data_IF_224460554147
#
_entry.id   IF_224460554147
#
_cell.length_a   1.000
_cell.length_b   1.000
_cell.length_c   1.000
_cell.angle_alpha   90.00
_cell.angle_beta   90.00
_cell.angle_gamma   90.00
#
_symmetry.space_group_name_H-M   'P 1'
#
loop_
_entity.id
_entity.type
_entity.pdbx_description
1 polymer ?
#
# COMPACT_ATOMS: atom_id res chain seq x y z
N UNK A 1 -31.97 1.93 20.50
CA UNK A 1 -31.78 2.83 19.10
C UNK A 1 -30.53 3.84 19.32
N UNK A 2 -29.31 3.74 18.98
CA UNK A 2 -28.28 4.16 19.03
C UNK A 2 -28.25 5.90 18.36
N UNK A 3 -29.24 6.69 18.68
CA UNK A 3 -29.14 7.89 17.40
C UNK A 3 -28.46 8.39 16.91
N UNK A 4 -26.66 8.16 17.66
CA UNK A 4 -25.24 8.58 17.47
C UNK A 4 -24.83 8.11 15.95
N UNK A 5 -25.00 6.71 16.23
CA UNK A 5 -24.44 5.86 15.77
C UNK A 5 -25.40 6.03 13.64
N UNK A 6 -26.76 5.62 13.93
CA UNK A 6 -27.41 5.90 12.42
C UNK A 6 -26.97 7.60 12.20
N UNK A 7 -26.71 8.79 12.82
CA UNK A 7 -26.35 9.82 11.94
C UNK A 7 -25.62 9.54 11.25
N UNK A 8 -24.18 8.61 12.22
CA UNK A 8 -22.52 8.70 11.50
C UNK A 8 -22.92 8.00 10.02
N UNK A 9 -23.68 6.98 9.84
CA UNK A 9 -24.18 5.79 9.31
C UNK A 9 -24.84 7.00 7.39
N UNK A 10 -25.46 7.71 7.89
CA UNK A 10 -26.13 8.52 7.38
C UNK A 10 -25.20 9.91 6.64
N UNK A 11 -24.55 9.88 7.42
CA UNK A 11 -23.36 11.12 7.04
C UNK A 11 -22.47 10.74 5.96
N UNK A 12 -21.53 9.32 6.32
CA UNK A 12 -20.67 8.42 5.69
C UNK A 12 -21.38 8.00 4.28
N UNK A 13 -22.65 7.69 3.82
CA UNK A 13 -23.38 6.89 2.67
C UNK A 13 -23.61 8.32 1.77
N UNK A 14 -23.91 9.47 2.43
CA UNK A 14 -24.11 10.85 1.33
C UNK A 14 -23.09 11.66 1.32
N UNK A 15 -22.08 11.47 1.63
CA UNK A 15 -20.90 12.66 1.45
C UNK A 15 -18.91 12.06 0.97
N UNK A 16 -18.79 12.02 -0.32
CA UNK A 16 -17.88 11.54 -0.75
C UNK A 16 -16.28 11.91 0.53
N UNK A 17 -16.49 11.76 2.14
CA UNK A 17 -15.59 11.96 2.51
C UNK A 17 -14.16 11.72 2.73
N UNK A 18 -13.35 12.47 2.22
CA UNK A 18 -11.83 11.75 2.27
C UNK A 18 -11.86 10.86 3.69
N UNK A 19 -10.35 10.48 3.12
CA UNK A 19 -10.13 9.38 3.77
C UNK A 19 -9.56 9.91 5.53
N UNK A 20 -10.03 10.53 6.41
CA UNK A 20 -9.95 11.26 7.37
C UNK A 20 -11.06 10.81 8.41
N UNK A 21 -10.90 10.07 9.32
CA UNK A 21 -12.17 9.58 10.21
C UNK A 21 -12.69 10.94 10.90
N UNK A 22 -13.94 10.90 10.86
CA UNK A 22 -14.94 12.01 11.45
C UNK A 22 -14.46 12.10 12.66
N UNK A 23 -14.46 13.68 13.22
CA UNK A 23 -13.99 13.72 14.28
C UNK A 23 -14.45 13.40 15.93
N UNK A 24 -15.46 13.08 15.65
CA UNK A 24 -16.07 12.06 16.75
C UNK A 24 -15.90 10.35 16.62
N UNK A 25 -15.53 9.83 15.41
CA UNK A 25 -14.65 8.49 15.46
C UNK A 25 -13.30 8.56 16.10
N UNK A 26 -12.68 9.99 15.65
CA UNK A 26 -11.17 9.74 15.70
C UNK A 26 -11.20 9.87 16.73
N UNK A 27 -11.95 10.46 17.78
CA UNK A 27 -11.78 10.74 19.30
C UNK A 27 -12.39 9.37 20.06
N UNK A 28 -13.10 8.65 19.47
CA UNK A 28 -13.80 7.84 20.63
C UNK A 28 -12.79 6.73 21.45
N UNK A 29 -13.01 6.75 22.59
CA UNK A 29 -12.26 6.09 23.59
C UNK A 29 -12.15 4.71 22.91
N UNK A 30 -11.51 3.02 23.46
CA UNK A 30 -11.18 2.13 23.38
C UNK A 30 -12.85 1.61 23.60
N UNK A 31 -13.43 1.54 24.31
CA UNK A 31 -14.27 0.87 24.65
C UNK A 31 -15.88 1.40 23.89
N UNK A 32 -15.93 2.56 23.25
CA UNK A 32 -16.82 3.09 21.84
C UNK A 32 -16.43 1.95 20.75
N UNK A 33 -14.75 2.04 20.32
CA UNK A 33 -14.26 1.58 19.05
C UNK A 33 -14.58 0.20 18.67
N UNK A 34 -15.15 -0.54 19.93
CA UNK A 34 -15.42 -1.79 19.76
C UNK A 34 -17.18 -2.09 19.67
N UNK A 35 -17.64 -1.16 19.77
CA UNK A 35 -19.24 -0.94 19.37
C UNK A 35 -18.86 -0.78 18.05
N UNK A 36 -18.60 0.28 17.53
CA UNK A 36 -18.48 1.00 16.23
C UNK A 36 -17.73 0.01 15.29
N UNK A 37 -17.11 -1.06 15.59
CA UNK A 37 -16.23 -2.51 15.12
C UNK A 37 -17.20 -3.83 15.05
N UNK A 38 -18.30 -3.61 15.75
CA UNK A 38 -19.57 -4.50 15.60
C UNK A 38 -20.84 -3.63 15.26
N UNK A 39 -20.47 -2.28 14.52
CA UNK A 39 -21.53 -1.61 14.05
C UNK A 39 -22.00 -2.33 12.64
N UNK A 40 -23.40 -2.83 12.27
CA UNK A 40 -23.92 -3.04 10.86
C UNK A 40 -23.52 -2.72 9.52
N UNK A 41 -23.40 -1.32 9.61
CA UNK A 41 -22.59 -0.22 8.55
C UNK A 41 -21.37 -0.57 8.03
N UNK A 42 -21.10 -1.02 7.16
CA UNK A 42 -19.30 -1.09 6.42
C UNK A 42 -18.72 0.23 6.54
N UNK A 43 -19.50 1.23 6.76
CA UNK A 43 -18.83 2.26 6.30
C UNK A 43 -18.46 3.36 7.75
N UNK A 44 -19.44 3.08 9.03
CA UNK A 44 -18.81 3.20 10.26
C UNK A 44 -17.84 2.27 10.33
N UNK A 45 -17.33 0.96 10.09
CA UNK A 45 -16.30 0.25 10.71
C UNK A 45 -15.17 0.72 9.44
N UNK A 46 -14.88 0.96 8.27
CA UNK A 46 -14.42 1.72 7.80
C UNK A 46 -13.91 2.44 7.59
N UNK A 47 -14.34 3.68 8.68
CA UNK A 47 -13.88 5.01 9.18
C UNK A 47 -12.97 4.70 10.28
N UNK A 48 -13.67 3.71 11.05
CA UNK A 48 -12.26 3.16 12.46
C UNK A 48 -11.44 2.56 11.74
N UNK A 49 -11.18 2.06 10.30
CA UNK A 49 -10.43 1.10 9.94
C UNK A 49 -9.33 2.31 9.51
N UNK A 50 -9.48 3.42 9.65
CA UNK A 50 -8.76 4.92 8.52
C UNK A 50 -8.11 5.56 9.91
N UNK A 51 -8.12 4.80 11.01
CA UNK A 51 -7.15 5.54 12.44
C UNK A 51 -5.85 4.85 12.31
N UNK A 52 -4.96 5.49 12.72
CA UNK A 52 -3.98 4.95 12.87
C UNK A 52 -3.23 4.55 14.22
N UNK A 53 -4.33 4.91 15.14
CA UNK A 53 -3.69 4.41 16.45
C UNK A 53 -4.89 2.84 17.37
N UNK A 54 -4.68 2.28 16.45
CA UNK A 54 -5.79 1.13 16.68
C UNK A 54 -5.21 -0.07 17.14
N UNK A 55 -6.16 -0.61 18.79
CA UNK A 55 -5.46 -1.48 19.55
C UNK A 55 -5.39 -3.26 18.84
N UNK A 56 -4.27 -3.99 18.78
CA UNK A 56 -3.56 -4.80 17.98
C UNK A 56 -5.19 -5.75 18.07
N UNK A 57 -6.21 -5.80 18.58
CA UNK A 57 -7.44 -6.77 18.52
C UNK A 57 -8.48 -6.11 17.59
N UNK A 58 -8.63 -4.79 17.56
CA UNK A 58 -9.37 -3.90 16.84
C UNK A 58 -8.87 -3.94 15.26
N UNK A 59 -7.97 -3.77 15.34
CA UNK A 59 -7.02 -3.73 13.93
C UNK A 59 -7.28 -5.28 12.98
N UNK A 60 -6.96 -6.22 13.68
CA UNK A 60 -6.88 -7.63 13.17
C UNK A 60 -8.32 -8.06 13.21
N UNK A 61 -9.44 -7.41 14.04
CA UNK A 61 -10.49 -7.25 13.90
C UNK A 61 -11.00 -7.61 12.41
N UNK A 62 -11.08 -5.81 12.04
CA UNK A 62 -11.01 -5.08 11.04
C UNK A 62 -10.28 -5.49 9.51
N UNK A 63 -9.24 -6.02 10.22
CA UNK A 63 -8.51 -7.30 8.75
C UNK A 63 -9.47 -8.13 8.36
N UNK A 64 -9.63 -8.86 8.94
CA UNK A 64 -11.33 -10.31 8.66
C UNK A 64 -12.22 -9.84 8.00
N UNK A 65 -12.66 -8.28 8.14
CA UNK A 65 -14.02 -7.96 8.06
C UNK A 65 -14.55 -8.89 6.71
N UNK A 66 -15.47 -9.42 6.58
CA UNK A 66 -16.27 -9.36 5.34
C UNK A 66 -16.75 -8.76 4.09
N UNK A 67 -16.63 -7.09 4.49
CA UNK A 67 -16.61 -6.27 3.32
C UNK A 67 -15.36 -5.75 2.98
N UNK A 68 -14.83 -5.75 1.60
CA UNK A 68 -13.60 -5.63 1.25
C UNK A 68 -12.97 -3.85 1.31
N UNK A 69 -14.22 -2.83 1.56
CA UNK A 69 -13.65 -0.97 2.43
C UNK A 69 -13.42 -1.00 3.62
N UNK A 70 -13.63 -1.80 4.37
CA UNK A 70 -13.15 -2.05 5.50
C UNK A 70 -12.09 -2.87 5.96
N UNK A 71 -11.50 -3.80 4.83
CA UNK A 71 -10.16 -4.48 4.81
C UNK A 71 -9.03 -3.65 4.41
N UNK A 72 -9.98 -2.70 3.19
CA UNK A 72 -8.94 -1.91 2.67
C UNK A 72 -8.57 -0.45 3.51
N UNK A 73 -9.07 -0.18 4.18
CA UNK A 73 -8.65 0.94 5.45
C UNK A 73 -8.58 0.43 6.20
N UNK A 74 -8.37 -0.46 7.00
CA UNK A 74 -6.97 -1.22 7.98
C UNK A 74 -5.80 -1.73 7.09
N UNK A 75 -5.75 -1.46 5.76
CA UNK A 75 -4.69 -2.65 5.32
C UNK A 75 -3.49 -1.62 5.43
N UNK A 76 -3.29 -0.83 5.55
CA UNK A 76 -1.45 0.14 5.87
C UNK A 76 -1.85 -0.10 7.59
N UNK A 77 -2.09 -0.40 7.99
CA UNK A 77 -2.09 -0.49 9.38
C UNK A 77 -1.06 -1.14 9.81
N UNK A 78 0.45 -0.47 10.35
CA UNK A 78 1.52 -1.14 10.98
C UNK A 78 1.09 -2.36 12.04
N UNK A 79 1.62 -3.86 11.97
CA UNK A 79 1.38 -5.09 12.81
C UNK A 79 0.61 -5.43 12.57
N UNK A 80 -0.20 -5.23 11.07
CA UNK A 80 -0.71 -6.52 10.61
C UNK A 80 0.43 -7.73 9.52
N UNK A 81 0.61 -9.04 10.68
CA UNK A 81 1.02 -9.76 10.21
C UNK A 81 0.66 -10.36 9.10
N UNK A 82 1.94 -11.10 8.31
CA UNK A 82 2.07 -11.77 7.01
C UNK A 82 0.86 -12.58 6.61
N UNK A 83 0.62 -13.35 7.37
CA UNK A 83 -0.89 -14.68 7.17
C UNK A 83 -2.15 -13.48 7.44
N UNK A 84 -2.27 -12.64 8.03
CA UNK A 84 -3.08 -11.72 7.94
C UNK A 84 -3.65 -11.00 6.81
N UNK A 85 -2.21 -10.24 6.10
CA UNK A 85 -2.20 -9.30 4.48
C UNK A 85 -2.45 -10.74 3.49
N UNK A 86 -2.35 -11.63 3.58
CA UNK A 86 -2.37 -12.95 2.74
C UNK A 86 -3.77 -13.32 3.19
N UNK A 87 -4.72 -13.77 4.29
CA UNK A 87 -6.10 -13.87 4.37
C UNK A 87 -6.94 -12.96 3.73
N UNK A 88 -6.34 -11.44 3.99
CA UNK A 88 -7.24 -10.58 3.38
C UNK A 88 -6.87 -10.53 1.47
N UNK A 89 -5.90 -10.71 1.03
CA UNK A 89 -5.79 -10.47 -0.35
C UNK A 89 -6.33 -11.98 -1.01
N UNK A 90 -6.10 -13.36 -0.24
CA UNK A 90 -7.32 -14.03 -0.51
C UNK A 90 -8.62 -14.19 -0.53
N UNK A 91 -8.91 -13.00 0.24
CA UNK A 91 -10.46 -13.11 0.60
C UNK A 91 -11.06 -12.15 -1.05
N UNK A 92 -10.29 -11.07 -0.75
CA UNK A 92 -10.73 -10.08 -1.63
C UNK A 92 -10.14 -9.33 -2.44
N UNK A 93 -9.09 -10.43 -2.99
CA UNK A 93 -8.31 -9.85 -4.67
C UNK A 93 -7.70 -8.55 -4.61
N UNK A 94 -7.70 -8.19 -5.80
CA UNK A 94 -6.92 -6.88 -6.35
C UNK A 94 -7.86 -5.25 -5.48
N UNK A 95 -8.97 -5.55 -5.17
CA UNK A 95 -9.64 -4.76 -3.85
C UNK A 95 -8.92 -4.12 -3.08
N UNK A 96 -7.57 -4.85 -2.56
CA UNK A 96 -6.99 -4.63 -1.12
C UNK A 96 -5.46 -4.96 -1.71
N UNK A 97 -5.07 -5.01 -2.66
CA UNK A 97 -3.89 -4.99 -3.02
C UNK A 97 -3.04 -3.67 -3.28
N UNK A 98 -3.38 -2.35 -3.51
CA UNK A 98 -3.10 -1.09 -3.76
C UNK A 98 -2.64 -0.78 -1.81
N UNK A 99 -3.41 -1.02 -1.09
CA UNK A 99 -3.61 -0.86 0.68
C UNK A 99 -2.65 -1.65 1.26
N UNK A 100 -2.73 -2.71 0.74
CA UNK A 100 -1.69 -4.12 1.40
C UNK A 100 -0.62 -3.94 1.10
N UNK A 101 0.24 -3.03 -0.18
CA UNK A 101 1.42 -2.57 -0.68
C UNK A 101 1.82 -1.24 0.05
N UNK A 102 0.80 -0.26 0.60
CA UNK A 102 1.18 0.62 1.77
C UNK A 102 0.77 0.21 2.70
N UNK A 103 1.08 -0.91 3.38
CA UNK A 103 1.28 -1.19 4.77
C UNK A 103 2.86 -1.71 4.68
N UNK A 104 3.42 -1.08 5.98
CA UNK A 104 5.11 -1.04 5.80
C UNK A 104 5.89 -2.72 6.46
N UNK A 105 4.69 -3.30 6.76
CA UNK A 105 5.44 -4.78 6.97
C UNK A 105 4.74 -6.09 6.35
N UNK A 106 4.07 -5.28 5.28
CA UNK A 106 4.33 -6.38 3.78
C UNK A 106 5.27 -6.85 3.38
N UNK A 107 5.15 -8.58 3.44
CA UNK A 107 6.43 -8.99 2.89
C UNK A 107 6.25 -8.82 1.44
N UNK A 108 7.71 -8.89 1.19
CA UNK A 108 8.25 -8.67 0.02
C UNK A 108 7.43 -9.81 -1.47
N UNK A 109 7.62 -11.21 -1.03
CA UNK A 109 6.45 -12.18 -1.98
C UNK A 109 5.07 -11.53 -2.16
N UNK A 110 4.20 -10.98 -0.98
CA UNK A 110 3.29 -10.12 -1.30
C UNK A 110 3.08 -9.12 -2.41
N UNK A 111 4.50 -8.44 -2.28
CA UNK A 111 4.56 -7.29 -2.70
C UNK A 111 4.44 -7.72 -4.73
N UNK A 112 5.17 -8.62 -4.55
CA UNK A 112 5.07 -9.33 -6.05
C UNK A 112 4.09 -9.94 -6.80
N UNK A 113 3.12 -10.18 -5.77
CA UNK A 113 1.76 -10.74 -6.35
C UNK A 113 1.33 -9.81 -7.50
N UNK A 114 0.90 -8.50 -7.02
CA UNK A 114 0.19 -7.39 -8.02
C UNK A 114 0.97 -7.17 -9.19
N UNK A 115 2.20 -7.27 -8.94
CA UNK A 115 3.16 -7.39 -10.25
C UNK A 115 3.21 -8.52 -11.47
N UNK A 116 2.87 -10.08 -11.01
CA UNK A 116 2.45 -11.07 -11.14
C UNK A 116 0.46 -11.29 -12.44
N UNK A 117 -0.26 -10.18 -12.69
CA UNK A 117 -1.23 -9.61 -13.12
C UNK A 117 -0.49 -9.63 -14.07
N UNK A 118 -2.03 -9.49 -15.22
CA UNK A 118 -1.63 -9.11 -16.61
C UNK A 118 -2.69 -8.41 -16.90
N UNK A 119 -2.75 -6.84 -16.73
CA UNK A 119 -2.01 -6.66 -16.63
C UNK A 119 -1.67 -5.93 -15.24
N UNK A 120 -0.46 -5.89 -14.70
CA UNK A 120 -0.16 -5.29 -13.28
C UNK A 120 -1.10 -4.77 -12.86
N UNK A 121 -1.49 -4.65 -11.54
CA UNK A 121 -2.52 -3.72 -10.19
C UNK A 121 -1.71 -2.05 -10.61
N UNK A 122 -2.05 -1.93 -11.48
CA UNK A 122 -1.48 -0.45 -11.57
C UNK A 122 -1.40 0.33 -10.07
N UNK A 123 -2.49 0.59 -9.60
CA UNK A 123 -2.81 0.88 -8.30
C UNK A 123 -1.84 0.62 -7.48
N UNK A 124 -1.01 -0.34 -7.39
CA UNK A 124 -0.02 -0.68 -6.08
C UNK A 124 1.40 -0.49 -6.54
N UNK A 125 1.57 -0.42 -7.88
CA UNK A 125 2.92 -0.04 -8.36
C UNK A 125 3.62 1.20 -7.52
N UNK A 126 3.05 2.17 -6.97
CA UNK A 126 3.82 3.68 -6.81
C UNK A 126 4.01 3.12 -4.82
N UNK A 127 3.14 2.16 -4.21
CA UNK A 127 3.36 2.12 -2.91
C UNK A 127 4.44 0.61 -3.23
N UNK A 128 4.61 0.09 -3.86
CA UNK A 128 5.70 -1.24 -4.34
C UNK A 128 6.74 -0.24 -3.82
N UNK A 129 6.85 0.37 -5.14
CA UNK A 129 8.13 1.32 -5.89
C UNK A 129 8.98 1.81 -4.76
N UNK A 130 8.10 1.97 -3.76
CA UNK A 130 8.26 3.18 -2.29
C UNK A 130 8.92 2.15 -1.27
N UNK A 131 8.27 0.74 -1.32
CA UNK A 131 8.53 -0.04 0.14
C UNK A 131 9.99 -0.44 0.22
N UNK A 132 10.22 -0.43 1.33
CA UNK A 132 11.52 -1.31 2.12
C UNK A 132 11.61 -2.59 2.07
N UNK A 133 10.72 -3.47 2.05
CA UNK A 133 10.76 -4.85 1.99
C UNK A 133 10.30 -5.23 0.43
N UNK A 134 10.61 -4.43 -1.17
CA UNK A 134 10.05 -4.61 -1.93
C UNK A 134 11.26 -5.32 -2.76
N UNK A 135 10.67 -6.63 -3.42
CA UNK A 135 11.81 -7.68 -4.24
C UNK A 135 12.69 -7.06 -5.18
N UNK A 136 13.10 -7.50 -6.04
CA UNK A 136 13.63 -7.04 -7.86
C UNK A 136 12.17 -7.65 -8.41
N UNK A 137 11.78 -8.32 -8.15
CA UNK A 137 10.25 -9.21 -8.95
C UNK A 137 9.35 -8.19 -8.74
N UNK A 138 9.16 -7.55 -7.47
CA UNK A 138 7.69 -6.65 -7.27
C UNK A 138 8.29 -5.35 -8.06
N UNK A 139 9.68 -5.32 -7.99
CA UNK A 139 10.24 -3.51 -8.73
C UNK A 139 10.18 -3.66 -10.75
N UNK A 140 10.18 -4.78 -11.31
CA UNK A 140 10.23 -4.73 -12.38
C UNK A 140 9.17 -3.79 -13.31
N UNK A 141 7.57 -4.66 -12.77
CA UNK A 141 6.80 -3.91 -13.57
C UNK A 141 6.15 -2.44 -12.96
N UNK A 142 7.30 -2.17 -11.97
CA UNK A 142 7.24 -0.54 -11.64
C UNK A 142 7.85 0.35 -12.23
N UNK A 143 9.27 -0.37 -13.44
CA UNK A 143 9.71 0.55 -14.26
C UNK A 143 9.14 1.06 -15.26
N UNK A 144 7.45 0.37 -15.42
CA UNK A 144 6.67 0.62 -17.12
C UNK A 144 5.91 2.06 -16.53
N UNK A 145 5.88 2.23 -14.89
CA UNK A 145 4.58 3.00 -14.82
C UNK A 145 5.61 4.32 -14.37
N UNK A 146 4.71 5.57 -14.90
CA UNK A 146 5.54 6.70 -15.15
C UNK A 146 5.12 7.62 -13.94
N UNK A 147 4.64 7.12 -13.20
CA UNK A 147 5.34 7.16 -11.43
C UNK A 147 5.82 6.55 -10.30
N UNK A 148 5.73 5.59 -10.77
CA UNK A 148 6.86 4.58 -10.04
C UNK A 148 7.73 4.25 -10.58
N UNK A 149 8.17 4.47 -12.06
CA UNK A 149 9.30 4.29 -12.55
C UNK A 149 10.97 4.81 -11.97
N UNK A 150 11.00 6.26 -11.39
CA UNK A 150 11.54 6.90 -11.27
C UNK A 150 12.36 6.24 -9.15
N UNK A 151 10.86 5.81 -8.39
CA UNK A 151 11.42 5.03 -7.44
C UNK A 151 11.82 4.12 -7.57
N UNK A 152 11.65 2.91 -8.37
CA UNK A 152 11.81 1.63 -8.64
C UNK A 152 13.31 1.11 -9.07
N UNK A 153 13.61 2.71 -9.86
CA UNK A 153 15.09 3.05 -10.23
C UNK A 153 15.83 3.20 -9.24
N UNK A 154 15.80 4.03 -8.11
CA UNK A 154 16.17 4.26 -7.06
C UNK A 154 16.40 3.54 -6.07
N UNK A 155 16.02 1.82 -6.07
CA UNK A 155 15.67 1.16 -5.10
C UNK A 155 16.79 0.00 -4.94
N UNK A 156 16.97 0.16 -3.61
CA UNK A 156 18.54 -0.64 -3.88
C UNK A 156 18.22 -2.43 -3.74
N UNK A 157 17.22 -2.89 -3.89
CA UNK A 157 16.86 -4.14 -4.01
C UNK A 157 16.83 -4.31 -5.92
N UNK A 158 16.98 -3.41 -6.91
CA UNK A 158 17.12 -3.95 -8.07
C UNK A 158 18.28 -4.04 -8.61
N UNK A 159 18.28 -5.17 -9.65
CA UNK A 159 19.66 -6.16 -9.64
C UNK A 159 20.34 -4.69 -10.73
N UNK A 160 21.44 -4.84 -10.57
CA UNK A 160 22.81 -3.97 -11.31
C UNK A 160 22.87 -4.43 -12.98
N UNK A 161 21.82 -5.39 -13.30
CA UNK A 161 22.00 -5.29 -14.86
C UNK A 161 20.87 -4.57 -15.60
N UNK A 162 19.69 -4.72 -14.25
CA UNK A 162 18.73 -3.62 -14.76
C UNK A 162 19.13 -1.86 -15.15
N UNK A 163 19.77 -1.87 -13.76
CA UNK A 163 20.31 -0.22 -13.64
C UNK A 163 21.07 -0.17 -14.80
N UNK A 164 22.03 -1.12 -15.03
CA UNK A 164 23.17 -0.43 -16.92
C UNK A 164 22.00 -0.44 -17.96
N UNK A 165 20.46 -1.34 -17.94
CA UNK A 165 19.71 -0.82 -18.84
C UNK A 165 19.07 0.38 -18.67
N UNK A 166 18.68 0.59 -17.94
CA UNK A 166 18.17 1.77 -17.31
C UNK A 166 19.16 3.16 -17.77
N UNK A 167 20.20 3.00 -18.00
CA UNK A 167 20.65 4.29 -18.14
C UNK A 167 20.25 4.99 -19.32
N UNK A 168 19.69 3.93 -20.60
CA UNK A 168 19.19 4.36 -21.73
C UNK A 168 17.84 4.82 -21.52
N UNK A 169 17.18 4.88 -20.36
CA UNK A 169 15.51 5.09 -20.40
C UNK A 169 15.15 6.38 -21.04
N UNK A 170 14.18 6.46 -21.60
CA UNK A 170 13.73 7.67 -22.45
C UNK A 170 13.51 8.90 -21.18
N UNK A 171 12.63 8.72 -20.24
CA UNK A 171 12.61 9.71 -19.54
C UNK A 171 14.14 10.02 -18.52
N UNK A 172 14.32 10.90 -18.38
CA UNK A 172 15.83 10.85 -17.97
C UNK A 172 15.99 11.28 -16.30
N UNK A 173 14.66 10.96 -15.37
CA UNK A 173 14.88 11.28 -14.28
C UNK A 173 15.04 9.58 -13.97
N UNK A 174 14.66 8.85 -14.84
CA UNK A 174 14.53 6.96 -14.13
C UNK A 174 15.88 7.07 -14.43
N UNK A 175 16.70 7.77 -15.88
CA UNK A 175 18.07 7.33 -16.33
C UNK A 175 19.10 8.06 -15.61
N UNK A 176 18.68 9.38 -14.75
CA UNK A 176 19.92 9.26 -13.24
C UNK A 176 19.29 8.89 -12.19
N UNK A 177 18.36 8.67 -12.07
CA UNK A 177 18.02 7.85 -10.83
C UNK A 177 18.95 6.51 -10.54
N UNK A 178 18.75 5.91 -12.06
CA UNK A 178 20.10 4.87 -12.22
C UNK A 178 21.55 4.99 -12.56
N UNK A 179 21.80 6.52 -12.76
CA UNK A 179 22.98 6.64 -12.87
C UNK A 179 23.71 6.78 -11.29
N UNK A 180 22.91 7.26 -10.52
CA UNK A 180 23.28 7.76 -9.33
C UNK A 180 22.86 6.44 -7.95
N UNK A 181 22.44 5.30 -8.64
CA UNK A 181 22.46 3.77 -8.07
C UNK A 181 23.61 3.47 -7.30
N UNK A 182 23.86 3.48 -6.18
CA UNK A 182 25.03 3.00 -5.13
C UNK A 182 25.54 1.38 -6.01
N UNK A 183 24.76 0.41 -6.87
CA UNK A 183 24.60 -0.93 -7.12
C UNK A 183 25.12 -0.71 -8.04
N UNK A 184 25.22 0.58 -8.90
CA UNK A 184 25.16 0.81 -10.49
C UNK A 184 27.18 -0.09 -10.82
N UNK A 185 27.46 -0.94 -11.78
CA UNK A 185 28.68 -1.52 -12.03
C UNK A 185 29.91 -0.57 -12.28
N UNK A 186 30.69 0.02 -11.44
CA UNK A 186 31.97 0.81 -12.09
C UNK A 186 32.53 0.62 -13.11
N UNK A 187 32.05 -0.39 -14.32
CA UNK A 187 32.65 -0.21 -15.76
C UNK A 187 31.50 0.59 -16.70
N UNK A 188 30.22 0.58 -16.00
CA UNK A 188 29.23 1.46 -16.38
C UNK A 188 29.45 2.96 -15.83
N UNK A 189 29.69 3.13 -14.56
CA UNK A 189 30.17 4.40 -14.68
C UNK A 189 31.02 5.21 -15.07
N UNK A 190 31.82 4.61 -14.83
CA UNK A 190 33.16 5.03 -15.83
C UNK A 190 32.95 5.20 -17.25
N UNK A 191 32.08 4.24 -18.22
CA UNK A 191 31.66 4.58 -19.59
C UNK A 191 30.74 6.28 -19.32
N UNK A 192 29.89 6.63 -18.65
CA UNK A 192 29.02 7.42 -18.23
C UNK A 192 29.92 9.10 -18.06
N UNK A 193 31.44 8.63 -17.68
CA UNK A 193 32.00 10.05 -17.07
C UNK A 193 33.16 9.88 -18.71
N UNK A 194 33.23 8.79 -19.64
CA UNK A 194 34.44 8.67 -20.37
C UNK A 194 34.04 9.72 -21.57
N UNK A 195 34.84 10.84 -22.24
CA UNK A 195 34.38 11.88 -23.04
C UNK A 195 33.84 11.55 -24.26
#
# INVERSE_FOLDING_TARGET
>A
MNHVLDVLAELAGGTRIAAVPLPRIAAAPPGELAELVASAPATVRALVGERHDLPPAIRDALAADPDAKVAKAVAPHPGLGEARLRAMVARHGVAVHARVAANPDAPGALLAEPARHEPPVRRALGAIAEHPHATAEALLPCLDDTRAARHAAAHPALPPQTLVALLAHPDPRVAEAAAAHPALPPEAMEALIAP
#
